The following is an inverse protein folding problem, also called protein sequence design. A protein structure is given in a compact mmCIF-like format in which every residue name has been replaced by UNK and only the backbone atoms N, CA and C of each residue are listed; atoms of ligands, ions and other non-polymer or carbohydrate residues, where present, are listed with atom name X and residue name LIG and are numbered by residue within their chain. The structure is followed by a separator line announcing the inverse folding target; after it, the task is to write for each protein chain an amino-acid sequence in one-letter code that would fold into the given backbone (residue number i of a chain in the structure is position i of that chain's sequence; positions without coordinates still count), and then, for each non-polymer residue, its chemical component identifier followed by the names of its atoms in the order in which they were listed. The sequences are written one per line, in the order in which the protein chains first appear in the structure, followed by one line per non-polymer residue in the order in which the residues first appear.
data_IF_640380580811
#
_entry.id   IF_640380580811
#
_cell.length_a   1.000
_cell.length_b   1.000
_cell.length_c   1.000
_cell.angle_alpha   90.00
_cell.angle_beta   90.00
_cell.angle_gamma   90.00
#
_symmetry.space_group_name_H-M   'P 1'
#
loop_
_entity.id
_entity.type
_entity.pdbx_description
1 polymer ?
#
# COMPACT_ATOMS: atom_id res chain seq x y z
N UNK A 1 -46.13 -6.95 -2.58
CA UNK A 1 -45.84 -4.94 -2.31
C UNK A 1 -44.75 -4.85 -1.42
N UNK A 2 -44.78 -5.49 -0.60
CA UNK A 2 -44.13 -5.36 1.18
C UNK A 2 -42.43 -6.11 1.10
N UNK A 3 -42.29 -7.42 -0.32
CA UNK A 3 -41.05 -7.60 -0.59
C UNK A 3 -40.31 -6.44 -1.28
N UNK A 4 -40.79 -5.55 -2.29
CA UNK A 4 -39.99 -4.51 -2.74
C UNK A 4 -39.43 -3.26 -2.20
N UNK A 5 -40.65 -3.30 -0.60
CA UNK A 5 -40.31 -2.19 0.38
C UNK A 5 -38.61 -2.58 0.96
N UNK A 6 -38.66 -3.93 1.33
CA UNK A 6 -37.72 -4.18 2.04
C UNK A 6 -36.49 -4.55 1.30
N UNK A 7 -36.47 -4.41 -0.44
CA UNK A 7 -35.13 -4.34 -1.30
C UNK A 7 -34.79 -2.94 -1.09
N UNK A 8 -35.73 -2.14 -1.25
CA UNK A 8 -35.19 -0.20 -1.16
C UNK A 8 -34.78 0.20 -0.10
N UNK A 9 -35.42 -0.69 1.22
CA UNK A 9 -34.23 -0.06 2.35
C UNK A 9 -33.03 -0.59 2.32
N UNK A 10 -32.58 -2.18 1.60
CA UNK A 10 -31.45 -2.54 2.00
C UNK A 10 -30.38 -2.04 0.84
N UNK A 11 -31.10 -1.43 -0.48
CA UNK A 11 -30.34 -0.37 -1.35
C UNK A 11 -30.42 0.80 -1.13
N UNK A 12 -31.65 1.18 0.20
CA UNK A 12 -30.99 2.69 0.67
C UNK A 12 -29.99 3.00 1.70
N UNK A 13 -29.80 1.85 2.52
CA UNK A 13 -28.99 1.83 3.45
C UNK A 13 -27.47 1.19 3.16
N UNK A 14 -27.59 0.52 1.75
CA UNK A 14 -25.88 0.73 1.45
C UNK A 14 -25.49 1.68 0.29
N UNK A 15 -26.89 2.72 -0.47
CA UNK A 15 -25.94 3.82 -0.87
C UNK A 15 -25.94 5.00 -0.06
N UNK A 16 -26.32 4.78 1.04
CA UNK A 16 -26.09 6.00 1.97
C UNK A 16 -24.82 6.07 2.49
N UNK A 17 -23.55 6.10 1.98
CA UNK A 17 -22.34 5.90 2.87
C UNK A 17 -20.93 6.53 2.13
N UNK A 18 -21.20 6.34 0.82
CA UNK A 18 -19.99 6.64 -0.62
C UNK A 18 -19.96 8.65 -0.68
N UNK A 19 -20.29 9.24 0.23
CA UNK A 19 -20.01 10.86 0.16
C UNK A 19 -19.49 11.41 1.17
N UNK A 20 -18.92 10.67 2.19
CA UNK A 20 -17.68 11.58 2.80
C UNK A 20 -16.49 11.28 2.73
N UNK A 21 -15.73 12.24 2.44
CA UNK A 21 -14.40 12.62 2.10
C UNK A 21 -13.66 11.23 3.19
N UNK A 22 -13.48 10.19 2.37
CA UNK A 22 -12.86 9.25 3.41
C UNK A 22 -11.21 9.26 3.71
N UNK A 23 -11.51 9.76 4.87
CA UNK A 23 -10.21 9.62 5.60
C UNK A 23 -9.35 8.22 5.43
N UNK A 24 -8.31 8.57 5.02
CA UNK A 24 -7.16 7.39 4.42
C UNK A 24 -6.06 7.32 5.69
N UNK A 25 -6.46 7.69 6.48
CA UNK A 25 -5.36 7.91 7.77
C UNK A 25 -6.01 6.53 8.39
N UNK A 26 -7.01 6.35 8.41
CA UNK A 26 -7.65 5.17 10.02
C UNK A 26 -6.97 3.98 9.52
N UNK A 27 -6.53 3.46 8.66
CA UNK A 27 -6.01 1.62 8.51
C UNK A 27 -4.93 1.22 8.95
N UNK A 28 -5.14 0.46 9.69
CA UNK A 28 -4.12 -0.68 10.68
C UNK A 28 -2.88 -1.44 9.02
N UNK A 29 -2.15 -1.66 9.08
CA UNK A 29 -1.51 -2.68 7.79
C UNK A 29 -1.96 -4.28 7.40
N UNK A 30 -2.72 -4.26 8.22
CA UNK A 30 -4.22 -5.64 8.87
C UNK A 30 -4.97 -4.78 7.32
N UNK A 31 -5.73 -4.10 7.82
CA UNK A 31 -6.78 -3.44 7.13
C UNK A 31 -6.62 -3.05 5.35
N UNK A 32 -5.24 -2.69 5.29
CA UNK A 32 -4.84 -2.34 3.71
C UNK A 32 -4.82 -3.65 3.09
N UNK A 33 -4.80 -4.94 3.54
CA UNK A 33 -4.70 -6.38 2.79
C UNK A 33 -5.81 -6.55 2.23
N UNK A 34 -6.61 -6.31 2.93
CA UNK A 34 -8.28 -6.36 3.05
C UNK A 34 -9.01 -5.59 2.08
N UNK A 35 -8.44 -3.86 2.03
CA UNK A 35 -8.60 -2.96 0.94
C UNK A 35 -8.31 -3.47 -0.71
N UNK A 36 -7.55 -4.32 -0.66
CA UNK A 36 -6.60 -4.75 -1.44
C UNK A 36 -7.53 -6.05 -2.20
N UNK A 37 -8.81 -6.25 -2.45
CA UNK A 37 -9.64 -6.89 -3.23
C UNK A 37 -10.77 -5.72 -4.35
N UNK A 38 -10.79 -4.93 -3.93
CA UNK A 38 -11.55 -3.73 -4.72
C UNK A 38 -9.94 -3.43 -5.61
N UNK A 39 -9.90 -3.48 -7.13
CA UNK A 39 -8.42 -3.09 -7.61
C UNK A 39 -8.44 -2.35 -8.02
N UNK A 40 -9.82 -0.90 -7.89
CA UNK A 40 -9.81 0.28 -8.17
C UNK A 40 -9.37 1.21 -6.96
N UNK A 41 -9.60 0.56 -5.63
CA UNK A 41 -9.20 0.85 -4.16
C UNK A 41 -7.35 0.68 -4.51
N UNK A 42 -6.84 -0.67 -4.35
CA UNK A 42 -5.50 -0.77 -4.86
C UNK A 42 -4.74 0.47 -5.79
N UNK A 43 -5.48 0.47 -6.63
CA UNK A 43 -4.57 1.71 -7.60
C UNK A 43 -4.47 3.41 -7.26
N UNK A 44 -5.81 3.75 -6.55
CA UNK A 44 -5.98 4.92 -5.61
C UNK A 44 -4.73 4.68 -4.56
N UNK A 45 -4.81 3.70 -3.59
CA UNK A 45 -3.57 3.41 -2.74
C UNK A 45 -2.01 3.56 -3.09
N UNK A 46 -1.69 2.55 -4.08
CA UNK A 46 -0.31 2.91 -4.55
C UNK A 46 -0.27 4.45 -5.57
N UNK A 47 -1.27 5.06 -6.19
CA UNK A 47 -1.17 6.55 -6.10
C UNK A 47 -0.96 7.67 -5.22
N UNK A 48 -1.29 7.10 -3.96
CA UNK A 48 -1.50 7.95 -3.04
C UNK A 48 0.08 7.62 -2.01
N UNK A 49 0.69 6.45 -1.90
CA UNK A 49 1.95 5.75 -1.29
C UNK A 49 2.66 6.61 -2.22
N UNK A 50 3.12 6.60 -4.01
CA UNK A 50 3.81 6.77 -4.91
C UNK A 50 4.12 8.41 -4.75
N UNK A 51 2.36 9.42 -3.76
CA UNK A 51 2.84 10.90 -3.71
C UNK A 51 3.50 11.20 -2.95
N UNK A 52 2.94 10.49 -1.63
CA UNK A 52 4.00 10.52 -0.51
C UNK A 52 5.29 10.63 -0.33
N UNK A 53 5.82 9.32 -1.03
CA UNK A 53 7.40 9.22 -1.15
C UNK A 53 7.60 9.98 -2.51
N UNK A 54 7.56 10.43 -3.09
CA UNK A 54 8.01 11.63 -3.90
C UNK A 54 8.16 13.21 -3.60
N UNK A 55 6.91 12.76 -2.64
CA UNK A 55 7.07 14.66 -1.88
C UNK A 55 8.46 14.33 -0.49
N UNK A 56 7.91 13.36 0.19
CA UNK A 56 9.01 12.84 1.22
C UNK A 56 10.08 13.31 0.36
N UNK A 57 10.96 12.62 -0.55
CA UNK A 57 12.42 12.79 -1.20
C UNK A 57 12.34 14.20 -1.50
N UNK A 58 11.43 14.50 -2.13
CA UNK A 58 12.04 16.24 -2.65
C UNK A 58 12.45 16.65 -1.71
N UNK A 59 11.73 16.25 -0.01
CA UNK A 59 12.17 17.32 1.33
C UNK A 59 12.89 16.77 1.44
N UNK A 60 13.17 15.43 1.57
CA UNK A 60 14.60 15.11 2.23
C UNK A 60 15.83 15.47 1.61
N UNK A 61 16.05 15.59 0.22
CA UNK A 61 17.17 16.08 -0.24
C UNK A 61 17.51 17.29 0.29
N UNK A 62 17.21 18.56 0.18
CA UNK A 62 17.09 19.68 0.91
C UNK A 62 17.83 19.66 2.85
N UNK A 63 17.27 18.48 3.43
CA UNK A 63 17.46 18.27 4.79
C UNK A 63 18.85 18.06 4.62
N UNK A 64 18.84 16.45 4.06
CA UNK A 64 20.49 16.00 4.22
C UNK A 64 21.50 16.50 3.62
N UNK A 65 21.14 17.82 2.60
CA UNK A 65 22.04 18.77 2.65
C UNK A 65 22.27 19.60 3.60
N UNK A 66 21.36 19.89 4.45
CA UNK A 66 21.49 20.79 5.48
C UNK A 66 21.90 19.98 6.69
N UNK A 67 22.13 18.60 6.66
CA UNK A 67 22.68 18.00 8.10
C UNK A 67 23.92 17.92 8.00
N UNK A 68 24.60 17.24 8.99
CA UNK A 68 26.21 17.15 9.52
C UNK A 68 26.36 16.11 8.62
N UNK A 69 25.79 15.19 7.62
CA UNK A 69 25.72 14.28 7.45
C UNK A 69 25.97 14.14 5.96
N UNK A 70 25.17 15.79 5.31
CA UNK A 70 25.08 16.07 4.15
C UNK A 70 26.76 16.91 3.97
N UNK A 71 26.87 17.49 5.06
CA UNK A 71 28.54 18.22 5.13
C UNK A 71 29.52 17.41 4.87
N UNK A 72 29.56 16.15 5.83
CA UNK A 72 30.44 14.84 5.95
C UNK A 72 30.86 14.56 4.49
N UNK A 73 29.85 14.27 4.31
CA UNK A 73 29.73 13.53 2.66
C UNK A 73 30.17 14.40 1.54
N UNK A 74 29.81 15.30 1.10
CA UNK A 74 29.39 16.54 0.02
C UNK A 74 30.63 17.51 0.29
N UNK A 75 31.31 17.58 1.15
CA UNK A 75 32.03 18.17 1.76
C UNK A 75 31.70 19.89 1.51
N UNK A 76 30.15 20.27 1.77
CA UNK A 76 29.88 21.30 0.79
C UNK A 76 29.19 21.95 2.16
N UNK A 77 28.94 22.81 2.69
CA UNK A 77 28.40 23.98 3.15
C UNK A 77 27.73 25.03 2.80
N UNK A 78 26.43 24.99 2.68
CA UNK A 78 25.27 25.51 2.17
C UNK A 78 25.16 27.19 3.06
N UNK A 79 25.53 28.18 2.06
CA UNK A 79 25.05 29.27 3.32
C UNK A 79 23.61 29.14 3.31
N UNK A 80 23.11 29.84 4.91
CA UNK A 80 21.93 29.51 5.43
C UNK A 80 21.61 30.71 6.03
N UNK A 81 20.01 31.07 5.62
CA UNK A 81 19.94 32.88 5.91
C UNK A 81 19.01 32.66 7.19
N UNK A 82 18.78 31.28 7.82
CA UNK A 82 18.27 31.08 9.86
C UNK A 82 18.96 29.46 9.87
N UNK A 83 19.21 29.43 10.92
CA UNK A 83 19.89 28.81 11.90
C UNK A 83 18.99 27.35 11.54
N UNK A 84 20.49 26.50 11.01
CA UNK A 84 20.05 25.28 10.16
C UNK A 84 19.32 24.04 10.77
N UNK A 85 19.25 24.22 11.88
CA UNK A 85 18.18 23.44 13.19
C UNK A 85 16.63 24.04 12.91
N UNK A 86 16.44 25.45 12.41
CA UNK A 86 14.91 25.52 12.38
C UNK A 86 15.12 25.21 10.67
N UNK A 87 15.51 25.27 9.57
CA UNK A 87 15.11 24.91 8.78
C UNK A 87 15.10 23.37 8.34
N UNK A 88 15.86 22.56 9.38
CA UNK A 88 16.05 20.99 9.12
C UNK A 88 14.23 20.62 10.12
N UNK A 89 13.96 21.35 10.89
CA UNK A 89 12.58 21.45 11.42
C UNK A 89 11.50 21.73 10.72
N UNK A 90 11.88 22.93 9.95
CA UNK A 90 10.19 22.88 9.17
C UNK A 90 10.01 22.37 8.15
N UNK A 91 10.95 21.89 7.12
CA UNK A 91 11.43 20.44 6.34
C UNK A 91 10.98 19.31 6.43
N UNK A 92 11.09 19.24 8.14
CA UNK A 92 11.15 17.43 8.27
C UNK A 92 9.69 17.40 9.04
N UNK A 93 9.20 18.22 9.50
CA UNK A 93 7.50 18.76 9.98
C UNK A 93 6.86 17.88 9.15
N UNK A 94 6.68 18.55 7.82
CA UNK A 94 5.68 17.66 6.91
C UNK A 94 5.87 16.78 6.47
N UNK A 95 6.95 15.85 6.27
CA UNK A 95 7.50 14.37 6.35
C UNK A 95 6.44 13.87 7.70
N UNK A 96 7.10 13.77 8.70
CA UNK A 96 6.59 13.38 9.82
C UNK A 96 5.43 13.35 9.72
N UNK A 97 4.38 14.39 9.93
CA UNK A 97 2.68 14.96 10.22
C UNK A 97 1.96 14.66 8.82
N UNK A 98 2.70 14.80 7.66
CA UNK A 98 1.76 14.56 6.60
C UNK A 98 2.13 13.49 5.74
N UNK A 99 3.21 13.09 5.52
CA UNK A 99 3.45 12.02 4.76
C UNK A 99 3.47 10.32 5.24
N UNK A 100 4.40 10.80 6.85
CA UNK A 100 4.58 9.70 7.44
C UNK A 100 3.23 9.83 8.22
N UNK A 101 2.65 10.19 8.25
CA UNK A 101 0.99 9.79 9.34
C UNK A 101 0.21 8.75 9.04
N UNK A 102 1.19 8.18 8.08
CA UNK A 102 0.13 6.53 7.83
C UNK A 102 1.08 5.76 8.71
N UNK A 103 1.80 5.81 9.50
CA UNK A 103 2.53 5.09 9.90
C UNK A 103 2.37 5.19 11.50
N UNK A 104 2.14 6.49 12.23
CA UNK A 104 1.74 6.76 12.95
C UNK A 104 0.25 6.71 13.29
N UNK A 105 -0.63 6.95 12.45
CA UNK A 105 -2.46 6.28 12.67
C UNK A 105 -2.08 4.35 12.48
N UNK A 106 -1.42 3.94 11.81
CA UNK A 106 -1.07 2.79 11.63
C UNK A 106 -0.75 1.93 13.32
N UNK A 107 0.24 2.58 13.85
CA UNK A 107 0.62 2.15 14.97
C UNK A 107 -0.83 2.68 15.89
N UNK A 108 -1.23 3.74 16.03
CA UNK A 108 -2.84 3.81 17.12
C UNK A 108 -3.18 2.50 16.59
N UNK A 109 -3.99 2.21 15.67
CA UNK A 109 -4.70 0.75 15.61
C UNK A 109 -4.24 -0.34 15.83
N UNK A 110 -2.82 -0.48 15.58
CA UNK A 110 -1.81 -2.02 15.88
C UNK A 110 -2.00 -1.58 17.06
N UNK A 111 -1.97 -0.93 18.30
CA UNK A 111 -1.34 -1.17 19.60
C UNK A 111 -2.98 -1.22 20.01
N UNK A 112 -4.25 -0.25 19.82
CA UNK A 112 -5.11 -0.63 20.15
C UNK A 112 -6.17 -2.39 19.70
N UNK A 113 -5.30 -2.64 18.74
CA UNK A 113 -5.36 -3.93 18.45
C UNK A 113 -4.59 -4.88 19.12
N UNK A 114 -4.00 -4.56 19.86
CA UNK A 114 -2.91 -5.30 21.05
C UNK A 114 -2.13 -6.07 19.99
N UNK A 115 -1.61 -5.54 18.53
CA UNK A 115 -0.41 -6.65 17.80
C UNK A 115 0.69 -5.15 17.84
N UNK A 116 1.94 -5.82 17.77
CA UNK A 116 2.90 -5.34 17.63
C UNK A 116 3.79 -5.78 16.06
N UNK A 117 3.78 -4.61 15.28
CA UNK A 117 3.91 -4.74 13.69
C UNK A 117 4.94 -3.38 13.32
N UNK A 118 5.33 -3.67 12.13
CA UNK A 118 6.22 -2.81 11.73
C UNK A 118 6.12 -1.41 11.64
N UNK A 119 4.80 -1.30 11.85
CA UNK A 119 4.33 0.42 12.02
C UNK A 119 4.91 1.05 13.33
N UNK A 120 4.44 0.18 14.54
CA UNK A 120 5.08 0.78 15.78
C UNK A 120 6.56 1.04 16.24
N UNK A 121 7.16 -0.11 15.18
CA UNK A 121 8.52 0.25 15.47
C UNK A 121 9.14 1.27 14.79
N UNK A 122 8.36 2.01 13.24
CA UNK A 122 8.79 2.98 12.61
C UNK A 122 8.49 3.96 13.11
N UNK A 123 7.05 4.58 13.35
CA UNK A 123 6.61 5.56 14.27
C UNK A 123 7.33 5.79 15.69
N UNK A 124 7.69 4.56 16.33
CA UNK A 124 8.54 5.56 17.44
C UNK A 124 9.96 5.23 17.46
N UNK A 125 10.86 5.15 16.89
CA UNK A 125 11.49 5.12 15.96
C UNK A 125 11.60 7.08 15.23
N UNK A 126 10.62 7.18 14.36
CA UNK A 126 10.52 8.43 13.84
C UNK A 126 9.92 9.53 14.84
N UNK A 127 9.30 9.08 15.87
CA UNK A 127 9.24 10.30 16.67
C UNK A 127 9.78 10.60 18.10
N UNK A 128 10.84 9.18 17.97
CA UNK A 128 12.26 9.51 19.14
C UNK A 128 12.67 10.66 18.72
N UNK A 129 13.32 10.03 17.17
CA UNK A 129 14.26 11.04 16.48
C UNK A 129 13.71 12.95 16.33
N UNK A 130 12.44 12.99 16.29
CA UNK A 130 11.57 14.01 15.98
C UNK A 130 11.69 14.83 17.08
N UNK A 131 11.12 14.26 18.35
CA UNK A 131 10.78 15.04 19.30
C UNK A 131 12.55 14.67 20.03
N UNK A 132 13.14 13.85 20.05
CA UNK A 132 14.36 14.08 20.74
C UNK A 132 15.37 15.17 19.82
N UNK A 133 15.05 15.55 18.68
CA UNK A 133 15.63 17.09 18.28
C UNK A 133 14.85 18.31 18.70
N UNK A 134 13.97 17.98 18.83
CA UNK A 134 13.22 19.26 19.35
C UNK A 134 13.57 19.69 20.36
N UNK A 135 13.97 18.79 21.34
CA UNK A 135 14.38 18.77 22.53
C UNK A 135 15.97 19.00 22.80
N UNK A 136 16.63 18.36 22.10
CA UNK A 136 17.95 18.82 21.64
C UNK A 136 18.04 20.35 21.33
N UNK A 137 17.62 20.87 20.22
CA UNK A 137 17.28 22.66 19.41
C UNK A 137 17.42 23.30 20.96
N UNK A 138 16.17 23.06 21.77
CA UNK A 138 16.20 23.94 22.56
C UNK A 138 16.85 23.69 24.10
N UNK A 139 17.70 22.96 23.92
CA UNK A 139 18.36 23.24 25.06
C UNK A 139 19.89 22.94 25.02
N UNK A 140 20.38 22.05 24.27
CA UNK A 140 22.02 21.93 24.24
C UNK A 140 22.17 22.64 23.34
N UNK A 141 21.83 22.98 21.90
CA UNK A 141 21.86 23.55 21.05
C UNK A 141 22.46 23.10 19.65
N UNK A 142 22.77 21.41 20.17
CA UNK A 142 24.19 20.16 19.47
C UNK A 142 23.07 19.83 18.30
N UNK A 143 24.09 18.86 17.67
CA UNK A 143 23.45 18.10 16.79
C UNK A 143 22.67 17.58 16.90
N UNK A 144 21.28 17.40 16.01
CA UNK A 144 19.72 17.25 16.15
C UNK A 144 20.07 15.82 14.99
N UNK A 145 18.57 15.05 14.98
CA UNK A 145 18.30 13.95 14.22
C UNK A 145 17.17 14.11 13.55
N UNK A 146 16.99 15.45 13.11
CA UNK A 146 15.77 15.54 11.73
C UNK A 146 16.03 14.94 10.80
N UNK A 147 17.17 14.45 10.07
CA UNK A 147 17.57 13.89 9.31
C UNK A 147 17.47 12.75 8.99
N UNK A 148 17.58 12.11 10.04
CA UNK A 148 17.55 10.18 10.34
C UNK A 148 15.79 10.27 10.73
N UNK A 149 14.76 10.84 11.11
CA UNK A 149 13.72 11.02 10.95
C UNK A 149 13.10 10.81 9.52
N UNK A 150 13.60 11.81 9.06
CA UNK A 150 13.22 12.57 7.29
C UNK A 150 13.24 11.30 6.24
N UNK A 151 14.62 10.83 6.76
CA UNK A 151 15.57 9.20 5.52
C UNK A 151 14.54 8.33 6.14
N UNK A 152 14.34 7.55 7.19
CA UNK A 152 13.58 7.02 7.95
C UNK A 152 12.53 6.60 7.14
N UNK A 153 11.55 8.09 7.25
CA UNK A 153 10.07 7.65 6.51
C UNK A 153 10.54 7.68 5.34
N UNK A 154 11.10 8.20 4.65
CA UNK A 154 11.03 8.19 2.88
C UNK A 154 11.65 7.19 2.37
N UNK A 155 12.33 6.27 3.18
CA UNK A 155 12.90 4.92 2.78
C UNK A 155 11.67 3.90 3.20
N UNK A 156 10.96 3.88 4.48
CA UNK A 156 9.91 3.00 4.15
C UNK A 156 8.90 3.49 3.41
N UNK A 157 8.24 4.45 3.13
CA UNK A 157 7.45 4.93 1.86
C UNK A 157 7.78 4.53 0.86
N UNK A 158 9.07 4.86 0.06
CA UNK A 158 9.97 3.92 -0.69
C UNK A 158 9.40 2.06 -0.97
N UNK A 159 9.82 1.94 0.37
CA UNK A 159 9.86 0.09 0.19
C UNK A 159 8.23 -0.02 0.30
N UNK A 160 7.59 0.80 0.74
CA UNK A 160 5.92 0.43 0.65
C UNK A 160 5.45 0.43 -0.68
N UNK A 161 5.68 1.68 -1.55
CA UNK A 161 5.56 1.58 -2.48
C UNK A 161 5.23 0.75 -3.62
N UNK A 162 7.08 0.66 -3.45
CA UNK A 162 7.71 -1.05 -4.36
C UNK A 162 6.72 -1.97 -3.95
N UNK A 163 6.47 -2.63 -2.49
CA UNK A 163 5.78 -3.51 -2.14
C UNK A 163 4.17 -3.08 -2.95
N UNK A 164 3.09 -2.46 -3.22
CA UNK A 164 2.67 -1.93 -3.61
C UNK A 164 2.57 -2.21 -5.65
N UNK A 165 3.29 -1.85 -6.03
CA UNK A 165 3.67 -1.84 -6.79
C UNK A 165 4.22 -2.93 -8.04
N UNK A 166 5.11 -3.82 -6.95
CA UNK A 166 5.19 -5.68 -7.53
C UNK A 166 3.95 -6.24 -7.30
N UNK A 167 2.89 -5.77 -6.77
CA UNK A 167 1.48 -6.51 -6.13
C UNK A 167 0.76 -6.51 -7.25
N UNK A 168 0.21 -5.08 -7.58
CA UNK A 168 -0.45 -4.40 -9.13
C UNK A 168 -0.26 -5.61 -10.47
N UNK A 169 1.25 -5.96 -10.97
CA UNK A 169 0.96 -6.64 -12.07
C UNK A 169 0.21 -7.93 -11.97
N UNK A 170 -0.24 -8.42 -10.75
CA UNK A 170 -1.02 -9.55 -10.84
C UNK A 170 -2.66 -9.39 -10.66
N UNK A 171 -3.13 -8.73 -10.71
CA UNK A 171 -4.75 -8.11 -10.61
C UNK A 171 -5.05 -7.64 -12.16
N UNK A 172 -4.04 -6.94 -13.05
CA UNK A 172 -4.17 -6.62 -14.68
C UNK A 172 -4.90 -7.66 -15.37
N UNK A 173 -3.85 -8.82 -15.04
CA UNK A 173 -4.31 -9.84 -15.95
C UNK A 173 -5.94 -10.58 -15.72
N UNK A 174 -5.85 -10.42 -14.27
CA UNK A 174 -7.20 -11.11 -13.91
C UNK A 174 -8.39 -10.40 -14.42
N UNK A 175 -8.08 -8.65 -14.93
CA UNK A 175 -9.24 -7.95 -15.50
C UNK A 175 -9.25 -8.19 -17.17
N UNK A 176 -8.29 -8.68 -17.54
CA UNK A 176 -8.34 -8.99 -19.07
C UNK A 176 -9.06 -10.57 -19.15
N UNK A 177 -9.55 -11.11 -18.31
CA UNK A 177 -10.66 -12.42 -18.11
C UNK A 177 -12.25 -11.49 -18.13
N UNK A 178 -12.07 -10.11 -17.42
CA UNK A 178 -13.52 -10.03 -17.44
C UNK A 178 -14.13 -9.07 -18.93
N UNK A 179 -12.78 -8.72 -19.12
CA UNK A 179 -13.33 -8.04 -20.77
C UNK A 179 -13.47 -9.02 -21.88
N UNK A 180 -13.38 -9.95 -21.80
CA UNK A 180 -14.00 -10.99 -22.25
C UNK A 180 -15.17 -11.03 -22.07
N UNK A 181 -16.20 -10.93 -21.62
CA UNK A 181 -17.66 -11.19 -21.45
C UNK A 181 -17.83 -9.78 -22.17
N UNK A 182 -18.88 -9.59 -22.84
CA UNK A 182 -19.31 -8.78 -23.60
C UNK A 182 -20.54 -7.79 -22.77
N UNK A 183 -20.39 -6.65 -22.70
CA UNK A 183 -21.50 -5.85 -21.80
C UNK A 183 -22.65 -5.92 -22.26
N UNK A 184 -22.73 -6.59 -23.74
CA UNK A 184 -24.35 -6.30 -24.24
C UNK A 184 -24.67 -7.75 -24.92
N UNK A 185 -25.68 -8.54 -24.80
CA UNK A 185 -26.19 -9.28 -25.87
C UNK A 185 -27.72 -9.56 -26.06
N UNK A 186 -27.84 -9.78 -27.50
CA UNK A 186 -29.25 -9.98 -28.05
C UNK A 186 -29.90 -10.83 -28.08
N UNK A 187 -31.36 -10.84 -27.17
CA UNK A 187 -31.94 -11.65 -26.80
C UNK A 187 -33.13 -11.74 -27.05
N UNK A 188 -33.71 -13.08 -27.74
CA UNK A 188 -35.42 -13.42 -28.00
C UNK A 188 -35.98 -13.28 -26.96
N UNK A 189 -37.00 -12.36 -26.85
CA UNK A 189 -37.80 -12.06 -26.08
C UNK A 189 -39.17 -11.98 -26.43
N UNK A 190 -40.32 -12.51 -26.19
CA UNK A 190 -41.64 -12.36 -27.05
C UNK A 190 -42.03 -12.17 -27.90
N UNK A 191 -40.93 -12.96 -28.93
CA UNK A 191 -40.22 -13.31 -30.70
C UNK A 191 -39.87 -12.34 -30.77
N UNK A 192 -39.39 -11.14 -30.21
CA UNK A 192 -38.65 -10.16 -31.24
C UNK A 192 -37.28 -10.42 -30.45
N UNK A 193 -35.96 -10.01 -31.39
CA UNK A 193 -34.71 -9.64 -30.75
C UNK A 193 -34.52 -8.05 -30.13
N UNK A 194 -33.99 -8.44 -28.86
CA UNK A 194 -33.74 -7.33 -28.19
C UNK A 194 -32.66 -6.89 -27.16
N UNK A 195 -31.35 -6.09 -27.49
CA UNK A 195 -30.62 -6.30 -27.01
C UNK A 195 -30.37 -5.27 -25.87
N UNK A 196 -29.56 -6.55 -24.86
CA UNK A 196 -29.65 -5.90 -23.33
C UNK A 196 -28.30 -6.03 -22.75
N UNK A 197 -27.88 -5.52 -21.60
CA UNK A 197 -27.39 -5.54 -20.79
C UNK A 197 -27.06 -7.21 -20.50
N UNK A 198 -25.49 -7.84 -20.62
CA UNK A 198 -25.42 -9.08 -19.98
C UNK A 198 -25.66 -9.73 -18.85
N UNK A 199 -25.56 -8.54 -18.08
CA UNK A 199 -25.82 -8.87 -16.62
C UNK A 199 -27.34 -8.65 -16.35
N UNK A 200 -28.61 -8.40 -17.11
CA UNK A 200 -29.66 -8.90 -17.13
C UNK A 200 -30.18 -9.83 -17.95
N UNK A 201 -29.65 -11.43 -18.34
CA UNK A 201 -29.58 -12.27 -19.03
C UNK A 201 -29.76 -13.30 -17.62
N UNK A 202 -31.35 -14.10 -17.91
CA UNK A 202 -31.79 -15.03 -16.76
C UNK A 202 -31.22 -16.69 -17.39
N UNK A 203 -31.26 -17.34 -16.89
CA UNK A 203 -31.07 -18.62 -16.99
C UNK A 203 -32.98 -18.81 -17.91
N UNK A 204 -32.26 -19.66 -19.22
CA UNK A 204 -33.21 -20.11 -20.35
C UNK A 204 -33.73 -18.74 -21.11
N UNK A 205 -33.30 -17.69 -21.16
CA UNK A 205 -33.04 -16.78 -22.45
C UNK A 205 -32.76 -17.77 -23.46
N UNK A 206 -33.34 -16.90 -24.62
CA UNK A 206 -32.60 -17.62 -25.76
C UNK A 206 -31.52 -16.31 -26.52
N UNK A 207 -30.39 -16.76 -26.62
CA UNK A 207 -29.16 -15.43 -27.16
C UNK A 207 -28.77 -15.45 -28.28
N UNK A 208 -29.15 -15.04 -29.68
CA UNK A 208 -28.49 -14.97 -30.84
C UNK A 208 -27.41 -14.61 -30.70
N UNK A 209 -26.37 -15.37 -31.64
CA UNK A 209 -24.95 -15.47 -31.74
C UNK A 209 -24.51 -15.12 -33.11
N UNK A 210 -24.13 -13.70 -33.85
CA UNK A 210 -23.88 -13.83 -35.01
C UNK A 210 -22.16 -13.95 -35.28
N UNK A 211 -22.20 -13.96 -36.92
CA UNK A 211 -19.81 -14.38 -36.74
C UNK A 211 -19.45 -12.90 -36.24
N UNK A 212 -18.92 -13.21 -35.05
CA UNK A 212 -17.76 -12.48 -34.24
C UNK A 212 -18.46 -11.71 -33.20
N UNK A 213 -19.85 -12.15 -32.91
CA UNK A 213 -19.73 -12.13 -31.49
C UNK A 213 -19.76 -12.98 -30.30
N UNK A 214 -19.34 -12.27 -28.88
CA UNK A 214 -18.45 -12.94 -27.62
C UNK A 214 -19.60 -13.99 -27.31
N UNK A 215 -19.79 -14.83 -26.79
CA UNK A 215 -20.39 -15.50 -26.21
C UNK A 215 -20.72 -15.00 -25.03
N UNK A 216 -21.73 -14.72 -24.24
CA UNK A 216 -22.13 -13.89 -23.51
C UNK A 216 -22.06 -14.57 -21.73
N UNK A 217 -22.88 -15.46 -21.86
CA UNK A 217 -23.39 -16.76 -21.08
C UNK A 217 -22.92 -18.46 -21.34
N UNK A 218 -22.78 -19.20 -20.29
CA UNK A 218 -22.81 -20.61 -20.89
C UNK A 218 -24.57 -20.85 -21.43
N UNK A 219 -24.57 -22.08 -22.23
CA UNK A 219 -25.50 -22.43 -22.82
C UNK A 219 -25.42 -23.29 -23.55
N UNK A 220 -26.87 -23.75 -23.96
CA UNK A 220 -26.90 -24.64 -24.99
C UNK A 220 -27.29 -24.60 -26.46
N UNK A 221 -27.25 -25.02 -27.65
CA UNK A 221 -27.63 -24.31 -29.10
C UNK A 221 -28.58 -25.42 -28.90
N UNK A 222 -29.38 -24.04 -29.80
CA UNK A 222 -31.27 -24.64 -29.80
C UNK A 222 -31.21 -24.42 -31.27
N UNK A 223 -30.61 -23.66 -32.39
CA UNK A 223 -30.39 -23.59 -33.61
C UNK A 223 -29.43 -23.21 -34.28
N UNK A 224 -28.81 -23.41 -35.22
CA UNK A 224 -27.75 -23.00 -35.99
C UNK A 224 -26.73 -24.11 -36.21
N UNK A 225 -25.57 -23.78 -36.52
CA UNK A 225 -24.24 -24.47 -36.52
C UNK A 225 -23.18 -23.45 -37.05
N UNK A 226 -22.19 -23.34 -36.25
CA UNK A 226 -21.25 -22.21 -36.52
C UNK A 226 -20.17 -23.23 -35.83
N UNK A 227 -18.80 -22.63 -36.26
CA UNK A 227 -17.36 -22.87 -35.34
C UNK A 227 -17.22 -21.78 -34.62
N UNK A 228 -16.68 -22.40 -32.97
CA UNK A 228 -16.83 -21.54 -32.00
C UNK A 228 -14.92 -21.70 -31.45
N UNK A 229 -14.60 -20.33 -31.24
CA UNK A 229 -13.25 -20.00 -30.91
C UNK A 229 -12.68 -19.90 -29.32
N UNK A 230 -12.46 -21.44 -28.62
CA UNK A 230 -12.93 -21.45 -27.21
C UNK A 230 -11.06 -21.37 -26.84
N UNK A 231 -10.14 -20.77 -27.26
CA UNK A 231 -9.03 -20.57 -27.17
C UNK A 231 -8.77 -19.84 -25.62
N UNK A 232 -9.42 -19.12 -25.78
CA UNK A 232 -9.42 -18.04 -24.21
C UNK A 232 -9.83 -18.83 -23.37
N UNK A 233 -10.64 -19.76 -23.19
CA UNK A 233 -11.13 -20.24 -22.08
C UNK A 233 -10.43 -21.59 -21.89
N UNK A 234 -10.18 -22.39 -23.19
CA UNK A 234 -9.54 -23.66 -22.82
C UNK A 234 -8.10 -24.16 -23.63
N UNK A 235 -7.27 -22.65 -24.00
CA UNK A 235 -6.90 -22.84 -24.08
C UNK A 235 -6.13 -23.50 -25.47
N UNK A 236 -7.08 -24.08 -26.40
CA UNK A 236 -6.64 -25.07 -27.88
C UNK A 236 -6.69 -24.06 -28.74
N UNK A 237 -5.75 -24.12 -29.40
CA UNK A 237 -6.04 -23.14 -30.70
C UNK A 237 -7.05 -23.21 -31.67
N UNK A 238 -7.31 -24.54 -31.97
CA UNK A 238 -8.56 -25.16 -33.05
C UNK A 238 -9.81 -24.92 -32.64
N UNK A 239 -10.62 -23.73 -33.77
CA UNK A 239 -11.71 -23.73 -33.48
C UNK A 239 -12.83 -25.30 -33.28
N UNK A 240 -13.74 -25.38 -32.11
CA UNK A 240 -14.35 -26.45 -32.48
C UNK A 240 -15.99 -26.08 -33.33
N UNK A 241 -16.60 -27.07 -34.11
CA UNK A 241 -17.41 -26.85 -34.91
C UNK A 241 -18.85 -27.27 -33.76
N UNK A 242 -19.80 -26.78 -33.98
CA UNK A 242 -20.27 -26.54 -32.53
C UNK A 242 -22.50 -27.06 -33.40
N UNK A 243 -23.32 -27.83 -33.19
CA UNK A 243 -24.51 -27.44 -33.85
C UNK A 243 -25.30 -27.71 -32.66
N UNK A 244 -26.63 -27.97 -33.01
CA UNK A 244 -27.54 -28.04 -32.08
C UNK A 244 -27.45 -29.39 -31.08
N UNK A 245 -27.61 -28.91 -29.87
CA UNK A 245 -27.32 -29.75 -28.74
C UNK A 245 -26.50 -29.22 -28.06
N UNK A 246 -25.29 -28.81 -28.83
CA UNK A 246 -24.15 -28.40 -28.41
C UNK A 246 -23.77 -27.78 -27.44
N UNK A 247 -22.83 -27.54 -26.05
CA UNK A 247 -22.28 -26.56 -25.04
C UNK A 247 -21.62 -25.42 -25.80
N UNK A 248 -21.89 -24.18 -25.59
CA UNK A 248 -21.27 -22.74 -25.66
C UNK A 248 -20.92 -22.47 -24.19
N UNK A 249 -19.47 -21.90 -24.41
CA UNK A 249 -19.31 -21.54 -23.33
C UNK A 249 -18.56 -19.69 -22.76
N UNK A 250 -19.38 -18.89 -21.96
CA UNK A 250 -18.91 -17.33 -21.99
C UNK A 250 -17.77 -17.44 -21.97
N UNK A 251 -17.40 -16.42 -23.43
CA UNK A 251 -16.03 -15.78 -23.14
C UNK A 251 -15.36 -16.29 -24.74
N UNK A 252 -15.53 -17.34 -25.31
CA UNK A 252 -15.70 -17.92 -26.69
C UNK A 252 -16.02 -17.09 -27.63
N UNK A 253 -15.69 -16.97 -28.90
CA UNK A 253 -15.80 -16.12 -30.04
C UNK A 253 -16.37 -17.25 -30.95
N UNK A 254 -18.17 -16.86 -31.27
CA UNK A 254 -18.06 -17.12 -32.27
C UNK A 254 -18.10 -16.93 -33.76
N UNK A 255 -17.61 -17.81 -34.79
CA UNK A 255 -16.94 -17.19 -36.39
C UNK A 255 -17.38 -17.38 -37.23
N UNK A 256 -18.41 -18.42 -37.79
CA UNK A 256 -18.96 -18.59 -39.10
C UNK A 256 -20.32 -18.03 -39.38
N UNK A 257 -21.31 -19.04 -38.19
CA UNK A 257 -22.31 -18.81 -38.91
C UNK A 257 -23.45 -18.39 -37.52
N UNK A 258 -24.50 -18.36 -37.86
CA UNK A 258 -25.19 -17.68 -36.35
C UNK A 258 -25.83 -19.03 -36.12
N UNK A 259 -25.56 -18.68 -34.47
CA UNK A 259 -26.54 -19.61 -33.50
C UNK A 259 -27.59 -18.52 -32.55
N UNK A 260 -28.57 -19.73 -32.13
CA UNK A 260 -29.14 -19.30 -30.85
C UNK A 260 -28.48 -20.22 -30.44
N UNK A 261 -28.44 -20.31 -28.97
CA UNK A 261 -28.84 -20.85 -27.45
C UNK A 261 -29.09 -20.61 -25.99
N UNK A 262 -29.95 -21.65 -25.70
CA UNK A 262 -30.45 -21.12 -24.72
C UNK A 262 -29.51 -21.00 -23.45
N UNK A 263 -29.32 -19.49 -22.46
CA UNK A 263 -28.82 -19.58 -21.52
C UNK A 263 -29.09 -21.36 -20.18
N UNK A 264 -28.16 -21.95 -19.93
CA UNK A 264 -27.77 -22.28 -18.65
C UNK A 264 -26.98 -21.85 -17.70
N UNK A 265 -26.53 -21.24 -17.48
CA UNK A 265 -25.62 -20.50 -16.56
C UNK A 265 -25.04 -19.34 -16.34
N UNK A 266 -25.39 -18.35 -16.01
CA UNK A 266 -25.12 -17.20 -16.02
C UNK A 266 -24.53 -16.18 -14.52
N UNK A 267 -24.19 -15.09 -14.79
CA UNK A 267 -23.54 -14.59 -13.94
C UNK A 267 -22.31 -14.99 -12.99
N UNK A 268 -22.23 -15.45 -11.90
CA UNK A 268 -21.58 -15.45 -10.84
C UNK A 268 -21.33 -17.87 -11.09
N UNK A 269 -22.52 -18.16 -11.97
CA UNK A 269 -22.37 -19.38 -12.06
C UNK A 269 -21.92 -19.63 -13.48
N UNK A 270 -21.31 -19.41 -13.95
CA UNK A 270 -20.24 -19.30 -15.04
C UNK A 270 -19.43 -20.05 -15.38
N UNK A 271 -18.99 -20.82 -15.83
CA UNK A 271 -17.42 -21.29 -16.26
C UNK A 271 -16.52 -20.28 -15.64
N UNK A 272 -16.29 -19.61 -17.03
CA UNK A 272 -15.19 -17.85 -17.11
C UNK A 272 -15.48 -17.52 -15.70
N UNK A 273 -16.96 -17.43 -14.87
CA UNK A 273 -16.80 -16.59 -13.62
C UNK A 273 -16.07 -17.71 -12.27
N UNK A 274 -16.14 -19.03 -12.26
CA UNK A 274 -15.82 -19.71 -11.48
C UNK A 274 -14.11 -19.70 -11.56
N UNK A 275 -13.59 -19.81 -13.00
CA UNK A 275 -12.19 -19.53 -12.81
C UNK A 275 -11.28 -18.67 -12.42
N UNK A 276 -12.33 -17.46 -12.76
CA UNK A 276 -11.69 -16.18 -12.34
C UNK A 276 -11.86 -16.32 -10.39
N UNK A 277 -13.15 -16.87 -10.07
CA UNK A 277 -13.07 -16.69 -8.16
C UNK A 277 -12.00 -17.71 -7.99
N UNK A 278 -11.44 -18.92 -8.50
CA UNK A 278 -10.16 -19.96 -8.58
C UNK A 278 -9.01 -19.06 -7.68
N UNK A 279 -8.82 -18.34 -9.28
CA UNK A 279 -7.84 -17.59 -9.39
C UNK A 279 -7.49 -16.53 -8.07
N UNK A 280 -8.63 -16.21 -7.80
CA UNK A 280 -9.11 -15.02 -7.09
C UNK A 280 -8.76 -15.18 -5.79
N UNK A 281 -9.20 -16.31 -5.46
CA UNK A 281 -9.49 -16.99 -3.97
C UNK A 281 -8.19 -17.70 -3.77
N UNK A 282 -7.13 -18.14 -4.89
CA UNK A 282 -5.78 -18.50 -4.69
C UNK A 282 -4.65 -17.12 -4.79
N UNK A 283 -5.13 -16.39 -5.19
CA UNK A 283 -4.52 -15.13 -5.47
C UNK A 283 -4.38 -14.18 -3.44
N UNK A 284 -5.76 -14.58 -2.71
CA UNK A 284 -6.01 -13.18 -1.90
C UNK A 284 -5.53 -14.49 -0.37
N UNK A 285 -5.00 -16.03 -0.83
CA UNK A 285 -4.63 -16.96 0.16
C UNK A 285 -3.05 -16.37 0.65
N UNK A 286 -3.21 -16.43 1.76
CA UNK A 286 -1.76 -15.57 2.57
C UNK A 286 -0.90 -16.71 2.51
N UNK A 287 -0.11 -16.39 1.41
CA UNK A 287 1.56 -17.16 1.40
C UNK A 287 1.96 -17.25 2.95
N UNK A 288 2.21 -18.92 2.96
CA UNK A 288 3.43 -19.18 4.31
C UNK A 288 4.41 -18.47 4.94
N UNK A 289 4.78 -17.68 3.82
CA UNK A 289 6.15 -17.10 4.04
C UNK A 289 5.97 -15.58 4.80
N UNK A 290 4.94 -14.95 4.51
CA UNK A 290 4.61 -13.67 4.93
C UNK A 290 4.36 -13.87 6.52
N UNK A 291 3.07 -14.81 6.64
CA UNK A 291 2.79 -14.91 8.25
C UNK A 291 4.29 -15.21 9.52
N UNK A 292 5.29 -16.24 8.82
CA UNK A 292 6.72 -15.83 9.27
C UNK A 292 7.36 -14.62 9.35
N UNK A 293 7.50 -13.66 8.48
CA UNK A 293 7.86 -12.38 8.30
C UNK A 293 7.25 -11.50 8.79
N UNK A 294 5.91 -11.65 9.57
CA UNK A 294 4.89 -10.68 10.38
C UNK A 294 5.47 -11.15 11.96
N UNK A 295 5.59 -12.57 12.47
CA UNK A 295 6.20 -12.81 13.62
C UNK A 295 7.57 -12.05 14.10
N UNK A 296 8.40 -12.31 12.81
CA UNK A 296 9.96 -12.22 13.15
C UNK A 296 9.37 -10.44 13.09
N UNK A 297 8.89 -9.53 12.34
CA UNK A 297 8.93 -8.34 13.12
C UNK A 297 8.58 -7.80 14.34
N UNK A 298 7.10 -8.81 14.91
CA UNK A 298 6.77 -8.53 16.11
C UNK A 298 8.09 -8.35 17.52
N UNK A 299 8.40 -10.19 17.01
CA UNK A 299 9.50 -10.09 17.81
C UNK A 299 10.77 -8.91 18.11
N UNK A 300 10.98 -8.27 16.66
CA UNK A 300 11.86 -7.31 16.56
C UNK A 300 11.77 -5.91 17.09
N UNK A 301 10.07 -5.86 17.22
CA UNK A 301 9.88 -4.89 17.90
C UNK A 301 9.99 -4.32 19.42
N UNK A 302 9.47 -5.94 19.58
CA UNK A 302 9.38 -5.96 21.19
C UNK A 302 11.08 -6.08 22.19
N UNK A 303 12.00 -6.83 20.66
CA UNK A 303 13.54 -6.56 21.31
C UNK A 303 14.11 -5.20 21.13
N UNK A 304 13.68 -4.50 19.92
CA UNK A 304 14.71 -2.81 19.98
C UNK A 304 13.98 -1.94 21.08
N UNK A 305 12.08 -1.66 21.12
CA UNK A 305 12.00 -0.90 22.51
C UNK A 305 12.11 -1.70 23.67
N UNK A 306 12.79 -2.93 24.04
CA UNK A 306 13.11 -3.40 25.20
C UNK A 306 14.83 -3.12 25.47
N UNK A 307 15.16 -3.33 24.32
CA UNK A 307 16.68 -3.02 24.85
C UNK A 307 17.08 -1.45 24.71
N UNK A 308 16.61 -0.44 24.03
CA UNK A 308 16.09 1.27 23.97
C UNK A 308 15.90 1.32 25.40
N UNK A 309 14.91 0.69 25.95
CA UNK A 309 14.33 0.97 27.77
C UNK A 309 15.18 0.26 28.35
N UNK A 310 15.86 -0.85 28.44
CA UNK A 310 16.77 -1.81 29.51
C UNK A 310 18.30 -0.55 29.68
N UNK A 311 18.54 0.06 28.54
CA UNK A 311 19.54 0.92 28.06
C UNK A 311 19.44 1.91 28.54
N UNK A 312 18.33 2.91 28.62
CA UNK A 312 18.03 4.13 29.22
C UNK A 312 17.69 4.07 30.66
N UNK A 313 17.32 2.74 31.23
CA UNK A 313 17.52 2.47 32.52
C UNK A 313 18.64 2.24 33.33
N UNK A 314 19.12 1.72 32.72
CA UNK A 314 20.41 1.06 32.62
C UNK A 314 21.53 2.02 33.32
N UNK A 315 21.50 3.39 32.30
CA UNK A 315 22.37 4.21 32.06
C UNK A 315 21.58 5.66 33.34
N UNK A 316 20.60 5.64 33.36
CA UNK A 316 19.76 6.16 34.55
C UNK A 316 20.18 5.56 35.79
N UNK A 317 20.49 4.40 35.92
CA UNK A 317 20.44 4.03 37.65
C UNK A 317 21.96 4.02 37.87
N UNK A 318 22.94 3.37 37.14
CA UNK A 318 24.32 3.28 36.75
C UNK A 318 25.43 4.47 36.78
N UNK A 319 24.68 5.47 35.72
CA UNK A 319 25.49 6.66 35.04
C UNK A 319 25.94 7.62 36.52
N UNK A 320 25.02 7.71 37.15
CA UNK A 320 24.88 8.60 38.64
C UNK A 320 26.34 8.06 39.56
N UNK A 321 25.76 6.35 39.62
CA UNK A 321 26.95 5.71 40.63
C UNK A 321 28.24 5.31 40.10
N UNK A 322 28.96 6.03 38.38
CA UNK A 322 30.23 5.74 37.89
C UNK A 322 31.30 7.10 38.10
N UNK A 323 30.82 8.73 38.13
CA UNK A 323 31.36 9.75 38.61
C UNK A 323 32.27 9.20 39.87
N UNK A 324 33.14 8.53 39.64
CA UNK A 324 34.99 8.89 40.56
C UNK A 324 35.14 9.49 40.26
N UNK A 325 35.35 10.57 40.90
CA UNK A 325 36.44 12.20 40.22
C UNK A 325 37.76 11.46 40.47
N UNK A 326 38.39 11.05 39.57
CA UNK A 326 39.74 10.93 39.36
C UNK A 326 40.44 12.21 40.10
N UNK A 327 41.26 12.10 41.55
CA UNK A 327 41.87 13.26 41.65
C UNK A 327 43.00 13.65 41.06
N UNK A 328 43.08 14.52 40.23
CA UNK A 328 43.88 15.10 39.69
C UNK A 328 45.12 15.56 40.36
N UNK A 329 46.67 14.99 40.48
CA UNK A 329 47.45 15.77 41.05
C UNK A 329 47.60 17.19 40.80
N UNK A 330 47.24 18.57 41.14
CA UNK A 330 47.84 19.69 41.11
C UNK A 330 49.07 19.72 40.90
N UNK A 331 50.53 19.01 41.15
CA UNK A 331 51.47 18.70 41.70
C UNK A 331 52.32 19.20 39.90
N UNK A 332 52.16 19.67 39.20
CA UNK A 332 52.93 19.52 38.22
C UNK A 332 52.77 20.85 37.26
N UNK A 333 52.35 22.12 37.43
CA UNK A 333 52.58 23.20 37.05
C UNK A 333 53.67 24.20 36.94
N UNK A 334 54.46 23.44 35.85
CA UNK A 334 55.87 24.94 36.06
C UNK A 334 55.82 26.03 36.66
N UNK A 335 56.24 26.63 37.51
CA UNK A 335 55.97 28.14 38.12
C UNK A 335 56.30 29.14 36.77
N UNK A 336 55.63 30.27 36.22
CA UNK A 336 55.36 31.16 35.62
C UNK A 336 57.13 31.41 35.59
N UNK A 337 57.64 31.48 34.73
CA UNK A 337 58.76 32.61 34.31
C UNK A 337 58.60 33.93 34.86
N UNK A 338 59.33 34.81 35.51
CA UNK A 338 59.29 36.17 35.26
C UNK A 338 60.33 36.72 34.17
N UNK A 339 59.56 37.27 33.43
CA UNK A 339 59.94 38.36 32.12
C UNK A 339 60.96 39.50 32.63
N UNK A 340 61.94 39.12 33.06
CA UNK A 340 62.82 40.66 33.85
C UNK A 340 63.31 41.49 32.16
N UNK A 341 62.57 41.91 31.95
CA UNK A 341 63.35 43.04 30.53
C UNK A 341 62.80 44.09 30.95
N UNK A 342 62.71 44.52 32.28
CA UNK A 342 62.43 45.91 32.28
C UNK A 342 63.38 46.74 33.31
N UNK A 343 64.87 46.22 33.20
CA UNK A 343 65.91 46.99 33.92
C UNK A 343 66.78 47.20 33.04
N UNK A 344 66.88 47.90 31.85
CA UNK A 344 67.90 48.35 31.11
C UNK A 344 67.34 49.18 29.89
N UNK A 345 66.87 50.03 30.97
CA UNK A 345 66.66 52.03 30.07
C UNK A 345 66.53 52.93 31.68
N UNK A 346 67.68 52.77 31.82
CA UNK A 346 68.25 54.03 33.15
C UNK A 346 69.79 53.75 33.13
#
# INVERSE_FOLDING_TARGET
MEAKQYEYKLQSKTSHNVHEGHDMQGMSHMDHEKAMTDPRMAKQMEADMRRRFWISLLLTIPIVLYSPLGESIFRITLPAPIPVNWILLLLTTPIVFWTGSIFITGTYYSLKARKLNMAVLIATGVLAAYIGSIILMLTVGGETFFDAAAMLVTFVLFGHWMEMKSRRGTSEALRALFDLIPPQATVIRDGKEVTIPSAEIVKGDIIVLKPGDKVPVDGEIVEGQSSIDESLVTGESIPVSKEKGGKVVGGSVNLTGTLKFKALQVGADTVLAQIIKLVETAQNSKAPGQRIADKAAAILVIVAIGSGLLTFFGWYVFGEATLIPLPYPQSSLPAPMHSDSQRLLR
#
